data_IF_071422437198
#
_entry.id   IF_071422437198
#
_cell.length_a   1.000
_cell.length_b   1.000
_cell.length_c   1.000
_cell.angle_alpha   90.00
_cell.angle_beta   90.00
_cell.angle_gamma   90.00
#
_symmetry.space_group_name_H-M   'P 1'
#
loop_
_entity.id
_entity.type
_entity.pdbx_description
1 polymer ?
#
# COMPACT_ATOMS: atom_id res chain seq x y z
N UNK A 1 -20.70 17.39 -8.42
CA UNK A 1 -20.30 15.88 -7.71
C UNK A 1 -18.71 15.88 -8.06
N UNK A 2 -18.52 15.69 -6.95
CA UNK A 2 -16.97 15.11 -6.54
C UNK A 2 -16.51 13.59 -7.17
N UNK A 3 -15.43 13.86 -8.27
CA UNK A 3 -15.59 12.43 -8.71
C UNK A 3 -14.62 11.61 -7.93
N UNK A 4 -15.28 10.43 -7.92
CA UNK A 4 -14.98 9.07 -7.13
C UNK A 4 -13.58 8.84 -7.77
N UNK A 5 -11.82 9.37 -6.52
CA UNK A 5 -10.83 9.54 -7.33
C UNK A 5 -10.20 7.69 -6.46
N UNK A 6 -9.81 7.20 -7.57
CA UNK A 6 -9.75 5.63 -6.95
C UNK A 6 -7.80 5.42 -7.39
N UNK A 7 -7.44 4.51 -6.62
CA UNK A 7 -5.91 4.90 -6.35
C UNK A 7 -5.64 2.82 -6.96
N UNK A 8 -4.84 3.20 -7.77
CA UNK A 8 -4.54 1.15 -8.61
C UNK A 8 -2.92 1.09 -8.33
N UNK A 9 -2.62 -0.24 -7.97
CA UNK A 9 -1.21 -0.73 -7.48
C UNK A 9 -1.56 -1.73 -8.52
N UNK A 10 0.05 -1.93 -9.10
CA UNK A 10 0.64 -3.23 -9.33
C UNK A 10 2.12 -3.30 -9.18
N UNK A 11 2.86 -4.78 -8.95
CA UNK A 11 4.04 -4.38 -8.77
C UNK A 11 4.44 -5.52 -9.70
N UNK A 12 6.17 -5.61 -9.76
CA UNK A 12 7.03 -6.54 -10.59
C UNK A 12 7.79 -7.21 -9.64
N UNK A 13 8.37 -7.98 -9.62
CA UNK A 13 9.38 -8.90 -9.27
C UNK A 13 9.94 -9.23 -9.48
N UNK A 14 11.21 -9.55 -9.33
CA UNK A 14 12.44 -10.40 -9.78
C UNK A 14 13.22 -9.82 -10.72
N UNK A 15 14.28 -10.62 -11.53
CA UNK A 15 15.61 -10.18 -12.25
C UNK A 15 14.95 -8.71 -13.23
N UNK A 16 16.23 -7.88 -13.29
CA UNK A 16 15.66 -6.92 -14.11
C UNK A 16 15.61 -7.12 -15.78
N UNK A 17 15.97 -8.24 -16.01
CA UNK A 17 15.26 -8.60 -17.75
C UNK A 17 14.74 -8.92 -17.75
N UNK A 18 13.64 -9.89 -16.49
CA UNK A 18 12.16 -10.20 -16.93
C UNK A 18 11.30 -8.83 -16.66
N UNK A 19 11.55 -7.94 -15.83
CA UNK A 19 11.15 -6.72 -15.42
C UNK A 19 10.52 -6.21 -16.95
N UNK A 20 11.68 -6.01 -17.60
CA UNK A 20 11.78 -5.04 -19.07
C UNK A 20 10.85 -6.35 -19.92
N UNK A 21 11.40 -7.16 -19.66
CA UNK A 21 10.12 -8.20 -20.88
C UNK A 21 8.58 -7.74 -21.02
N UNK A 22 8.59 -8.29 -19.21
CA UNK A 22 7.33 -7.83 -18.75
C UNK A 22 6.74 -6.20 -19.33
N UNK A 23 7.48 -5.35 -19.44
CA UNK A 23 7.26 -4.05 -19.27
C UNK A 23 6.93 -3.67 -20.83
N UNK A 24 7.65 -4.79 -21.49
CA UNK A 24 7.63 -4.49 -23.75
C UNK A 24 6.15 -4.87 -23.70
N UNK A 25 5.72 -6.12 -23.08
CA UNK A 25 4.46 -6.95 -23.46
C UNK A 25 3.14 -6.47 -22.58
N UNK A 26 3.11 -5.29 -21.63
CA UNK A 26 2.54 -5.21 -21.01
C UNK A 26 2.23 -3.50 -21.06
N UNK A 27 1.05 -2.86 -20.66
CA UNK A 27 0.86 -1.47 -21.18
C UNK A 27 -0.67 -1.31 -19.46
N UNK A 28 -0.82 -0.06 -19.34
CA UNK A 28 -2.12 0.85 -18.60
C UNK A 28 -3.31 -0.12 -18.60
N UNK A 29 -3.42 -1.11 -20.23
CA UNK A 29 -4.72 -1.40 -20.40
C UNK A 29 -4.84 -2.94 -19.71
N UNK A 30 -3.33 -3.54 -19.86
CA UNK A 30 -3.22 -5.11 -19.64
C UNK A 30 -2.71 -5.31 -18.50
N UNK A 31 -2.06 -4.48 -18.20
CA UNK A 31 -1.82 -4.29 -16.63
C UNK A 31 -2.69 -5.24 -15.48
N UNK A 32 -2.48 -6.06 -14.79
CA UNK A 32 -3.41 -6.02 -13.63
C UNK A 32 -3.34 -5.41 -12.40
N UNK A 33 -4.36 -4.73 -11.92
CA UNK A 33 -4.83 -3.69 -11.41
C UNK A 33 -5.19 -4.49 -10.42
N UNK A 34 -4.54 -3.92 -8.93
CA UNK A 34 -5.49 -4.15 -7.34
C UNK A 34 -5.73 -2.58 -6.74
N UNK A 35 -7.18 -2.67 -6.79
CA UNK A 35 -7.48 -0.99 -6.39
C UNK A 35 -6.91 -0.93 -4.65
N UNK A 36 -6.35 0.24 -4.25
CA UNK A 36 -6.51 0.35 -2.94
C UNK A 36 -7.42 1.26 -2.37
N UNK A 37 -7.30 1.65 -1.06
CA UNK A 37 -8.41 2.17 -0.22
C UNK A 37 -7.10 2.76 0.99
N UNK A 38 -6.61 3.68 0.55
CA UNK A 38 -6.00 4.04 1.40
C UNK A 38 -6.60 4.89 2.72
N UNK A 39 -6.08 4.96 3.50
CA UNK A 39 -6.88 5.20 4.77
C UNK A 39 -5.63 6.24 6.25
N UNK A 40 -6.49 7.30 6.32
CA UNK A 40 -5.96 7.59 7.83
C UNK A 40 -5.50 6.53 8.94
N UNK A 41 -4.22 6.88 9.46
CA UNK A 41 -3.07 7.79 9.50
C UNK A 41 -2.68 7.68 8.40
N UNK A 42 -2.31 6.56 7.66
CA UNK A 42 -0.88 6.16 6.66
C UNK A 42 -0.97 6.23 5.54
N UNK A 43 -2.56 6.19 5.03
CA UNK A 43 -2.66 6.12 3.44
C UNK A 43 -1.38 5.46 2.56
N UNK A 44 -1.40 4.00 3.21
CA UNK A 44 -0.30 3.34 2.29
C UNK A 44 -0.80 3.25 0.97
N UNK A 45 0.50 3.11 0.21
CA UNK A 45 0.13 2.96 -2.05
C UNK A 45 0.51 1.68 -1.89
N UNK A 46 1.23 0.60 -0.86
CA UNK A 46 0.95 -0.62 -0.88
C UNK A 46 0.11 -1.44 -0.37
N UNK A 47 -0.73 -2.93 -0.90
CA UNK A 47 -1.18 -3.53 -0.40
C UNK A 47 -0.84 -3.97 1.20
N UNK A 48 -1.70 -3.68 2.38
CA UNK A 48 -1.68 -3.89 3.58
C UNK A 48 -2.57 -5.10 3.81
N UNK A 49 -1.99 -5.89 5.00
CA UNK A 49 -3.10 -6.67 5.62
C UNK A 49 -3.35 -5.69 6.75
N UNK A 50 -4.37 -5.23 6.89
CA UNK A 50 -5.06 -4.47 8.21
C UNK A 50 -5.63 -5.58 9.20
N UNK A 51 -5.63 -6.75 8.97
CA UNK A 51 -6.09 -7.88 9.91
C UNK A 51 -5.74 -7.34 11.24
N UNK A 52 -6.56 -7.59 12.46
CA UNK A 52 -6.11 -7.02 14.03
C UNK A 52 -5.45 -5.67 14.07
N UNK A 53 -5.72 -4.55 13.06
CA UNK A 53 -5.40 -3.33 13.40
C UNK A 53 -6.14 -2.70 14.08
N UNK A 54 -7.31 -2.77 14.60
CA UNK A 54 -8.24 -2.34 15.00
C UNK A 54 -7.89 -2.73 16.99
N UNK A 55 -7.16 -3.97 16.55
CA UNK A 55 -6.62 -4.81 18.08
C UNK A 55 -5.49 -4.61 18.42
N UNK A 56 -4.84 -4.10 17.32
CA UNK A 56 -3.06 -3.13 17.61
C UNK A 56 -3.11 -1.89 18.26
N UNK A 57 -4.41 -1.11 17.80
CA UNK A 57 -4.57 0.53 18.34
C UNK A 57 -5.46 0.64 19.58
N UNK A 58 -5.81 -0.63 20.01
CA UNK A 58 -6.64 -0.82 21.66
C UNK A 58 -4.95 -1.32 22.58
N UNK A 59 -4.17 -1.17 22.45
CA UNK A 59 -2.91 -1.41 23.38
C UNK A 59 -2.52 0.06 23.43
N UNK A 60 -1.91 -0.03 24.36
CA UNK A 60 -0.94 1.04 24.52
C UNK A 60 0.08 1.48 23.44
N UNK A 61 0.22 2.89 23.07
CA UNK A 61 1.69 3.57 22.46
C UNK A 61 2.65 3.68 22.72
N UNK A 62 3.74 2.77 22.29
CA UNK A 62 5.09 3.10 22.40
C UNK A 62 5.17 4.53 23.14
N UNK A 63 5.10 5.55 22.66
CA UNK A 63 4.94 6.98 22.70
C UNK A 63 4.28 7.48 23.99
N UNK A 64 3.31 6.83 24.66
CA UNK A 64 3.40 7.25 26.11
C UNK A 64 3.76 6.36 27.21
N UNK A 65 4.04 5.02 26.37
CA UNK A 65 5.20 4.03 27.70
C UNK A 65 6.26 4.75 27.93
N UNK A 66 7.43 5.64 26.56
CA UNK A 66 9.06 5.97 27.23
C UNK A 66 8.80 7.14 26.36
N UNK A 67 9.34 7.99 27.24
CA UNK A 67 9.73 9.57 27.25
C UNK A 67 10.25 9.71 25.58
N UNK A 68 9.89 10.41 24.53
CA UNK A 68 10.09 10.68 23.24
C UNK A 68 11.43 10.84 23.08
N UNK A 69 12.33 11.93 23.95
CA UNK A 69 13.70 12.10 23.89
C UNK A 69 14.34 11.55 25.08
N UNK A 70 15.27 10.91 24.87
CA UNK A 70 16.80 11.23 26.30
C UNK A 70 17.17 12.11 26.70
#
# INVERSE_FOLDING_TARGET
MKNKTKINYSEIWGLREEKYKWLEEHDLSSTDWKELNPSDPYYFFVPKNDKGFEQYKAFWQVNKIFPVNS
#
